data_IF_954845343614
#
_entry.id   IF_954845343614
#
_cell.length_a   1.000
_cell.length_b   1.000
_cell.length_c   1.000
_cell.angle_alpha   90.00
_cell.angle_beta   90.00
_cell.angle_gamma   90.00
#
_symmetry.space_group_name_H-M   'P 1'
#
loop_
_entity.id
_entity.type
_entity.pdbx_description
1 polymer ?
#
# COMPACT_ATOMS: atom_id res chain seq x y z
N UNK A 1 -3.09 45.79 41.53
CA UNK A 1 -4.07 46.05 40.66
C UNK A 1 -4.12 45.37 39.06
N UNK A 2 -4.63 43.92 38.34
CA UNK A 2 -5.16 43.08 38.90
C UNK A 2 -4.48 42.16 38.34
N UNK A 3 -4.56 40.79 39.65
CA UNK A 3 -4.16 39.43 39.15
C UNK A 3 -5.87 38.78 38.41
N UNK A 4 -5.76 38.11 37.37
CA UNK A 4 -6.76 37.05 36.91
C UNK A 4 -6.19 35.83 37.69
N UNK A 5 -7.06 34.69 38.62
CA UNK A 5 -6.97 33.09 38.31
C UNK A 5 -8.08 32.51 38.16
N UNK A 6 -7.65 31.69 37.11
CA UNK A 6 -9.05 30.91 36.75
C UNK A 6 -8.71 29.17 36.63
N UNK A 7 -8.86 28.50 37.90
CA UNK A 7 -8.87 27.64 38.27
C UNK A 7 -10.05 26.96 38.53
N UNK A 8 -10.69 25.68 37.51
CA UNK A 8 -12.26 24.83 37.67
C UNK A 8 -12.22 24.26 36.58
N UNK A 9 -11.70 23.11 37.76
CA UNK A 9 -12.29 21.61 37.54
C UNK A 9 -13.66 21.39 38.03
N UNK A 10 -14.53 20.76 37.47
CA UNK A 10 -14.72 19.20 37.41
C UNK A 10 -16.30 18.77 37.39
N UNK A 11 -16.35 17.21 36.39
CA UNK A 11 -17.09 16.32 36.24
C UNK A 11 -18.89 16.55 35.97
N UNK A 12 -18.97 15.68 35.49
CA UNK A 12 -20.95 15.57 35.51
C UNK A 12 -21.11 14.31 33.75
N UNK A 13 -20.85 13.46 33.78
CA UNK A 13 -21.47 11.40 34.00
C UNK A 13 -22.05 11.51 32.40
N UNK A 14 -21.44 10.37 32.45
CA UNK A 14 -22.45 9.15 31.45
C UNK A 14 -23.57 9.47 31.03
N UNK A 15 -23.78 9.28 29.92
CA UNK A 15 -24.88 8.22 29.04
C UNK A 15 -24.74 7.60 28.25
N UNK A 16 -24.08 5.89 28.63
CA UNK A 16 -24.42 4.70 27.87
C UNK A 16 -25.64 4.48 27.11
N UNK A 17 -25.63 4.72 26.14
CA UNK A 17 -27.05 3.42 25.24
C UNK A 17 -26.26 2.94 24.22
N UNK A 18 -26.47 1.19 24.43
CA UNK A 18 -26.00 0.16 23.89
C UNK A 18 -26.77 0.42 22.50
N UNK A 19 -26.01 -0.27 21.56
CA UNK A 19 -26.62 -1.08 20.17
C UNK A 19 -25.89 -2.38 20.05
N UNK A 20 -26.59 -3.16 20.91
CA UNK A 20 -25.68 -4.50 20.47
C UNK A 20 -26.57 -5.05 19.13
N UNK A 21 -24.95 -5.23 18.33
CA UNK A 21 -25.42 -6.05 17.14
C UNK A 21 -25.74 -7.55 17.45
N UNK A 22 -26.63 -7.98 17.04
CA UNK A 22 -27.17 -9.08 16.66
C UNK A 22 -26.58 -10.11 15.49
N UNK A 23 -25.72 -10.93 15.80
CA UNK A 23 -25.25 -12.09 14.90
C UNK A 23 -25.62 -13.40 15.14
N UNK A 24 -26.87 -13.86 14.97
CA UNK A 24 -27.00 -15.09 15.19
C UNK A 24 -26.07 -16.29 14.52
N UNK A 25 -25.88 -17.25 15.07
CA UNK A 25 -25.31 -18.48 14.04
C UNK A 25 -26.26 -19.55 14.24
N UNK A 26 -26.39 -20.05 13.07
CA UNK A 26 -26.69 -21.75 12.67
C UNK A 26 -25.89 -21.88 11.57
N UNK A 27 -24.74 -23.03 12.22
CA UNK A 27 -25.20 -24.28 12.15
C UNK A 27 -24.62 -24.87 11.18
N UNK A 28 -24.09 -25.03 10.36
CA UNK A 28 -23.15 -26.55 10.29
C UNK A 28 -23.65 -27.76 9.14
N UNK A 29 -22.19 -28.03 8.63
CA UNK A 29 -22.29 -29.64 8.13
C UNK A 29 -22.84 -29.75 6.59
N UNK A 30 -21.97 -30.30 6.15
CA UNK A 30 -21.68 -30.47 4.54
C UNK A 30 -20.43 -30.81 3.76
N UNK A 31 -19.88 -32.07 4.42
CA UNK A 31 -18.64 -32.97 3.88
C UNK A 31 -19.42 -33.49 2.56
N UNK A 32 -18.92 -33.87 1.21
CA UNK A 32 -18.60 -34.77 0.30
C UNK A 32 -17.86 -35.29 -0.25
N UNK A 33 -16.52 -35.98 -0.03
CA UNK A 33 -15.60 -36.20 -0.91
C UNK A 33 -16.09 -37.60 -1.91
N UNK A 34 -16.41 -37.46 -2.99
CA UNK A 34 -16.30 -39.04 -3.75
C UNK A 34 -15.44 -39.06 -5.39
N UNK A 35 -14.18 -39.85 -5.13
CA UNK A 35 -14.42 -40.77 -6.51
C UNK A 35 -13.19 -41.54 -5.71
N UNK A 36 -12.55 -42.85 -6.39
CA UNK A 36 -12.49 -43.37 -8.10
C UNK A 36 -13.58 -44.99 -8.12
N UNK A 37 -13.97 -44.98 -8.90
CA UNK A 37 -14.23 -46.35 -9.96
C UNK A 37 -12.79 -46.79 -10.34
N UNK A 38 -11.91 -47.56 -10.75
CA UNK A 38 -10.73 -48.68 -11.45
C UNK A 38 -12.25 -49.58 -12.13
N UNK A 39 -11.30 -49.51 -13.48
CA UNK A 39 -11.74 -50.87 -14.64
C UNK A 39 -10.63 -51.05 -15.61
N UNK A 40 -10.88 -52.35 -15.32
CA UNK A 40 -10.13 -53.28 -16.32
C UNK A 40 -9.16 -53.50 -17.09
N UNK A 41 -8.30 -54.51 -17.16
CA UNK A 41 -7.65 -55.08 -17.97
C UNK A 41 -7.47 -55.36 -19.40
N UNK A 42 -6.64 -55.74 -19.69
CA UNK A 42 -6.57 -56.14 -21.50
C UNK A 42 -5.21 -56.33 -22.40
N UNK A 43 -4.58 -57.44 -22.26
CA UNK A 43 -3.16 -57.60 -22.65
C UNK A 43 -4.01 -58.57 -23.98
N UNK A 44 -3.33 -59.26 -25.27
CA UNK A 44 -2.26 -59.36 -25.62
C UNK A 44 -1.38 -58.94 -26.76
N UNK A 45 -0.62 -59.77 -27.24
CA UNK A 45 0.90 -59.74 -28.46
C UNK A 45 -0.13 -59.69 -30.01
N UNK A 46 0.60 -58.71 -30.65
CA UNK A 46 0.42 -59.01 -32.07
C UNK A 46 1.16 -57.87 -32.81
N UNK A 47 2.66 -58.32 -33.42
CA UNK A 47 3.75 -57.87 -33.78
C UNK A 47 2.90 -57.49 -35.75
N UNK A 48 2.66 -56.30 -35.87
CA UNK A 48 2.60 -55.55 -37.08
C UNK A 48 3.69 -54.36 -37.21
N UNK A 49 4.63 -55.20 -37.76
CA UNK A 49 5.65 -53.65 -38.76
C UNK A 49 5.18 -53.18 -39.96
N UNK A 50 4.37 -51.39 -39.61
CA UNK A 50 4.33 -50.23 -40.36
C UNK A 50 5.54 -49.95 -40.51
N UNK A 51 6.33 -49.86 -41.47
CA UNK A 51 7.48 -49.02 -42.08
C UNK A 51 6.40 -47.77 -42.56
N UNK A 52 7.39 -46.36 -42.61
CA UNK A 52 7.59 -45.33 -43.02
C UNK A 52 6.01 -44.87 -43.45
N UNK A 53 5.81 -43.88 -42.51
CA UNK A 53 5.76 -42.16 -43.09
C UNK A 53 6.74 -41.32 -42.98
N UNK A 54 7.57 -41.23 -43.56
CA UNK A 54 9.05 -40.00 -43.48
C UNK A 54 8.07 -38.48 -43.09
N UNK A 55 8.79 -38.17 -42.10
CA UNK A 55 8.55 -37.28 -41.49
C UNK A 55 9.25 -36.02 -42.78
N UNK A 56 8.50 -34.81 -42.84
CA UNK A 56 8.65 -33.96 -43.77
C UNK A 56 10.48 -32.95 -42.80
N UNK A 57 10.84 -32.77 -43.57
CA UNK A 57 12.18 -32.15 -43.28
C UNK A 57 11.60 -31.15 -42.26
N UNK A 58 12.11 -30.49 -41.34
CA UNK A 58 11.74 -29.37 -40.17
C UNK A 58 11.33 -27.72 -40.96
N UNK A 59 10.47 -27.83 -41.35
CA UNK A 59 9.97 -26.57 -41.75
C UNK A 59 10.52 -25.25 -40.60
N UNK A 60 11.28 -25.12 -40.73
CA UNK A 60 11.97 -23.59 -40.31
C UNK A 60 10.86 -22.69 -39.82
N UNK A 61 10.74 -22.49 -38.77
CA UNK A 61 9.50 -21.66 -38.76
C UNK A 61 9.63 -20.56 -38.94
N UNK A 62 8.63 -19.50 -39.67
CA UNK A 62 8.89 -18.53 -39.94
C UNK A 62 9.45 -17.49 -38.89
N UNK A 63 10.98 -17.34 -38.50
CA UNK A 63 11.71 -16.06 -37.87
C UNK A 63 11.21 -14.89 -38.90
N UNK A 64 9.85 -14.25 -37.89
CA UNK A 64 9.06 -13.00 -38.40
C UNK A 64 10.30 -12.49 -38.01
N UNK A 65 10.76 -11.75 -38.55
CA UNK A 65 11.55 -10.40 -37.85
C UNK A 65 10.75 -9.54 -38.01
N UNK A 66 10.73 -9.63 -36.28
CA UNK A 66 9.53 -8.31 -35.77
C UNK A 66 10.23 -7.10 -36.64
N UNK A 67 8.95 -6.66 -36.99
CA UNK A 67 9.66 -4.66 -37.87
C UNK A 67 10.55 -3.66 -36.93
N UNK A 68 11.46 -3.24 -37.26
CA UNK A 68 12.55 -2.35 -35.62
C UNK A 68 11.21 -1.40 -35.26
N UNK A 69 9.92 -0.94 -35.56
CA UNK A 69 8.86 -0.34 -34.79
C UNK A 69 8.15 -1.14 -33.79
N UNK A 70 8.12 -2.90 -34.02
CA UNK A 70 7.67 -3.76 -32.99
C UNK A 70 8.89 -3.98 -31.88
N UNK A 71 10.25 -4.12 -32.41
CA UNK A 71 11.30 -4.00 -31.40
C UNK A 71 11.26 -3.12 -30.19
N UNK A 72 11.35 -1.90 -30.94
CA UNK A 72 11.54 -0.84 -30.26
C UNK A 72 10.17 -1.02 -28.74
N UNK A 73 8.59 -1.20 -29.69
CA UNK A 73 7.68 -1.13 -28.96
C UNK A 73 7.94 -2.06 -27.61
N UNK A 74 8.88 -3.32 -28.37
CA UNK A 74 8.77 -4.37 -27.02
C UNK A 74 9.89 -3.99 -26.21
N UNK A 75 11.04 -3.11 -26.76
CA UNK A 75 12.02 -2.84 -25.74
C UNK A 75 11.77 -1.65 -25.10
N UNK A 76 10.67 -0.79 -25.64
CA UNK A 76 10.27 0.21 -24.21
C UNK A 76 8.88 -0.39 -23.53
N UNK A 77 8.21 -1.24 -23.72
CA UNK A 77 7.69 -2.27 -23.10
C UNK A 77 8.18 -2.87 -21.86
N UNK A 78 9.79 -3.68 -22.17
CA UNK A 78 10.56 -4.13 -21.25
C UNK A 78 11.03 -2.94 -20.66
N UNK A 79 11.50 -2.17 -20.90
CA UNK A 79 12.22 -1.50 -20.14
C UNK A 79 11.02 -0.53 -19.06
N UNK A 80 9.84 -0.61 -19.47
CA UNK A 80 8.81 0.56 -18.44
C UNK A 80 8.28 -0.77 -17.34
N UNK A 81 8.53 -2.12 -17.83
CA UNK A 81 8.36 -3.20 -16.48
C UNK A 81 9.18 -3.53 -15.72
N UNK A 82 10.73 -3.27 -16.50
CA UNK A 82 11.92 -3.33 -15.51
C UNK A 82 12.27 -1.96 -14.50
N UNK A 83 11.20 -0.76 -15.06
CA UNK A 83 11.32 0.26 -14.50
C UNK A 83 10.55 0.22 -12.83
N UNK A 84 9.40 -0.30 -13.63
CA UNK A 84 8.09 -0.62 -12.74
C UNK A 84 8.52 -1.76 -11.53
N UNK A 85 9.47 -2.62 -12.03
CA UNK A 85 9.91 -3.18 -11.06
C UNK A 85 10.91 -3.02 -10.11
N UNK A 86 12.02 -2.14 -10.22
CA UNK A 86 12.37 -1.32 -9.65
C UNK A 86 12.15 -0.25 -8.94
N UNK A 87 10.86 0.15 -9.07
CA UNK A 87 10.20 1.23 -7.86
C UNK A 87 9.42 0.54 -6.46
N UNK A 88 9.49 -0.90 -6.92
CA UNK A 88 9.23 -1.83 -5.65
C UNK A 88 10.46 -1.93 -4.69
N UNK A 89 11.40 -2.18 -5.22
CA UNK A 89 12.39 -1.99 -4.09
C UNK A 89 13.07 -0.43 -3.83
N UNK A 90 13.23 -0.55 -2.42
CA UNK A 90 14.06 0.86 -1.89
C UNK A 90 15.33 0.79 -2.86
N UNK A 91 16.15 2.04 -3.17
CA UNK A 91 17.37 1.62 -3.65
C UNK A 91 18.65 1.49 -2.11
N UNK A 92 19.78 0.54 -2.93
CA UNK A 92 20.69 0.47 -2.25
C UNK A 92 21.14 1.14 -1.13
N UNK A 93 21.20 0.76 0.29
CA UNK A 93 21.76 1.83 1.02
C UNK A 93 20.60 2.65 1.80
N UNK A 94 19.52 2.58 1.60
CA UNK A 94 17.99 2.97 1.76
C UNK A 94 17.22 2.13 2.76
N UNK A 95 16.70 2.24 4.08
CA UNK A 95 16.08 1.63 4.71
C UNK A 95 14.88 2.49 5.28
N UNK A 96 13.87 1.82 5.65
CA UNK A 96 12.82 2.00 6.38
C UNK A 96 12.80 1.73 7.53
N UNK A 97 12.76 2.93 8.60
CA UNK A 97 12.69 2.43 10.37
C UNK A 97 11.40 2.90 10.24
N UNK A 98 11.27 2.15 11.80
CA UNK A 98 9.80 2.92 12.18
C UNK A 98 10.56 3.76 13.39
N UNK A 99 9.41 5.21 13.33
CA UNK A 99 9.73 6.32 14.72
C UNK A 99 9.29 5.53 15.93
N UNK A 100 9.46 5.57 17.11
CA UNK A 100 9.02 5.45 18.39
C UNK A 100 8.67 6.49 19.07
N UNK A 101 9.26 7.60 18.62
CA UNK A 101 8.73 8.51 19.25
C UNK A 101 8.63 10.16 18.58
N UNK A 102 7.77 10.53 19.07
CA UNK A 102 7.82 12.11 18.23
C UNK A 102 8.95 13.36 18.16
N UNK A 103 9.72 12.98 19.08
CA UNK A 103 10.39 14.03 19.45
C UNK A 103 12.26 13.41 18.57
N UNK A 104 11.99 12.26 17.87
CA UNK A 104 13.09 11.75 16.45
C UNK A 104 13.71 12.96 16.32
N UNK A 105 14.58 13.23 16.23
CA UNK A 105 15.34 14.48 15.53
C UNK A 105 15.81 14.23 14.25
N UNK A 106 15.39 13.39 13.51
CA UNK A 106 15.28 13.27 11.94
C UNK A 106 13.88 13.35 11.67
N UNK A 107 12.89 12.94 12.65
CA UNK A 107 11.46 13.09 12.05
C UNK A 107 11.55 14.84 12.50
N UNK A 108 11.70 14.93 13.32
CA UNK A 108 11.30 17.08 13.73
C UNK A 108 11.99 17.69 12.78
N UNK A 109 13.32 17.43 12.39
CA UNK A 109 13.65 17.83 11.14
C UNK A 109 12.75 17.96 9.69
N UNK A 110 12.56 16.89 9.62
CA UNK A 110 11.61 16.58 8.64
C UNK A 110 10.07 17.49 8.16
N UNK A 111 9.55 17.11 9.65
CA UNK A 111 8.45 17.94 9.78
C UNK A 111 8.43 19.17 9.76
N UNK A 112 9.10 20.03 10.36
CA UNK A 112 9.36 21.28 10.26
C UNK A 112 10.13 21.79 8.83
N UNK A 113 10.55 20.88 7.82
CA UNK A 113 10.94 20.89 6.47
C UNK A 113 9.28 20.93 5.65
N UNK A 114 8.48 20.12 6.33
CA UNK A 114 7.44 19.35 5.54
C UNK A 114 5.78 21.19 6.07
N UNK A 115 6.24 21.23 6.89
CA UNK A 115 5.70 22.31 7.94
C UNK A 115 5.99 23.76 6.68
N UNK A 116 7.51 24.00 6.44
CA UNK A 116 8.09 25.48 5.70
C UNK A 116 7.19 25.24 4.55
N UNK A 117 6.96 24.27 3.79
CA UNK A 117 6.45 23.64 2.22
C UNK A 117 4.68 23.53 2.43
N UNK A 118 3.98 23.58 3.78
CA UNK A 118 2.73 23.26 3.39
C UNK A 118 2.27 23.53 5.31
N UNK A 119 1.74 24.57 5.12
CA UNK A 119 1.26 25.26 6.44
C UNK A 119 0.37 24.66 6.84
N UNK A 120 -0.12 23.88 6.63
CA UNK A 120 -1.38 23.03 7.32
C UNK A 120 -0.47 21.81 8.22
N UNK A 121 0.43 21.38 7.49
CA UNK A 121 1.31 20.57 8.59
C UNK A 121 1.44 21.21 9.95
N UNK A 122 0.76 20.85 10.57
CA UNK A 122 0.55 21.65 12.08
C UNK A 122 1.73 21.31 12.75
N UNK A 123 2.38 22.41 13.74
CA UNK A 123 3.21 22.09 14.33
C UNK A 123 2.52 21.76 16.09
N UNK A 124 1.60 20.67 15.75
CA UNK A 124 0.88 20.30 16.93
C UNK A 124 1.84 19.53 17.77
N UNK A 125 2.30 20.05 18.77
CA UNK A 125 3.36 19.37 19.95
C UNK A 125 3.20 17.81 20.29
N UNK A 126 3.61 17.05 19.25
CA UNK A 126 3.53 15.50 18.96
C UNK A 126 4.56 15.02 20.27
N UNK A 127 4.02 14.72 21.51
CA UNK A 127 5.40 14.70 22.51
C UNK A 127 4.88 12.96 23.30
N UNK A 128 6.24 12.11 23.76
CA UNK A 128 6.08 11.19 24.05
C UNK A 128 6.62 9.78 22.96
N UNK A 129 5.78 9.16 22.61
CA UNK A 129 5.80 7.41 22.26
C UNK A 129 4.69 8.04 21.34
N UNK A 130 5.09 7.09 19.72
CA UNK A 130 3.86 7.04 18.77
C UNK A 130 3.15 6.06 19.17
N UNK A 131 2.04 5.91 19.83
CA UNK A 131 1.22 5.00 20.23
C UNK A 131 0.23 4.62 18.66
N UNK A 132 0.14 2.98 18.84
CA UNK A 132 -1.11 2.35 18.32
C UNK A 132 -2.70 3.31 18.01
N UNK A 133 -2.90 3.56 17.06
CA UNK A 133 -2.86 2.93 15.96
C UNK A 133 -2.03 3.83 15.13
N UNK A 134 -1.20 5.00 15.81
CA UNK A 134 -0.65 5.37 14.64
C UNK A 134 0.64 5.13 14.26
N UNK A 135 1.69 5.14 13.47
CA UNK A 135 2.99 5.14 13.05
C UNK A 135 3.67 5.73 11.91
N UNK A 136 4.62 6.07 12.70
CA UNK A 136 5.74 6.89 11.48
C UNK A 136 6.91 5.89 10.97
N UNK A 137 7.43 6.28 9.95
CA UNK A 137 8.16 5.63 9.49
C UNK A 137 9.01 6.60 8.35
N UNK A 138 10.88 6.69 8.67
CA UNK A 138 11.81 7.55 7.96
C UNK A 138 12.52 6.39 7.32
N UNK A 139 12.39 7.30 5.73
CA UNK A 139 13.09 6.44 4.80
C UNK A 139 14.73 7.07 4.80
N UNK A 140 15.81 5.89 5.60
CA UNK A 140 16.67 6.68 6.36
C UNK A 140 17.95 6.06 5.04
N UNK A 141 19.27 6.86 5.02
CA UNK A 141 20.48 6.45 4.17
C UNK A 141 21.24 5.79 5.11
N UNK A 142 22.08 5.53 4.46
CA UNK A 142 23.48 4.46 5.38
C UNK A 142 23.75 5.29 5.84
N UNK A 143 24.07 6.88 5.85
CA UNK A 143 24.56 7.47 6.75
C UNK A 143 23.95 7.88 8.33
N UNK A 144 22.58 7.20 8.14
CA UNK A 144 21.81 7.55 9.20
C UNK A 144 20.86 9.12 9.13
N UNK A 145 21.10 9.42 7.89
CA UNK A 145 19.96 10.41 7.71
C UNK A 145 19.13 10.43 7.20
N UNK A 146 18.15 10.69 8.00
CA UNK A 146 16.59 10.59 7.17
C UNK A 146 16.12 11.70 6.24
N UNK A 147 15.95 11.00 5.01
CA UNK A 147 15.19 11.92 3.50
C UNK A 147 13.86 11.86 3.51
N UNK A 148 13.19 11.24 3.36
CA UNK A 148 11.62 11.10 3.71
C UNK A 148 11.01 10.63 5.20
N UNK A 149 9.53 10.60 5.30
CA UNK A 149 8.93 10.08 6.11
C UNK A 149 7.43 10.06 5.98
N UNK A 150 6.75 9.19 6.48
CA UNK A 150 4.90 9.04 6.16
C UNK A 150 4.73 8.34 7.43
N UNK A 151 3.82 9.10 8.12
CA UNK A 151 2.96 9.24 9.33
C UNK A 151 1.35 8.50 8.70
N UNK A 152 1.27 7.50 9.48
CA UNK A 152 -0.04 6.81 8.89
C UNK A 152 -0.83 6.51 10.37
N UNK A 153 -1.48 6.33 9.95
CA UNK A 153 -2.83 5.64 11.41
C UNK A 153 -3.52 4.17 10.57
N UNK A 154 -3.18 3.28 10.88
CA UNK A 154 -3.52 2.16 10.79
C UNK A 154 -5.41 1.88 10.86
N UNK A 155 -5.98 1.11 10.64
CA UNK A 155 -7.51 1.02 10.89
C UNK A 155 -7.63 -0.22 11.87
N UNK A 156 -8.48 -0.12 12.64
CA UNK A 156 -8.88 -1.57 13.36
C UNK A 156 -8.78 -2.93 12.62
N UNK A 157 -7.89 -3.66 12.94
CA UNK A 157 -7.68 -5.03 11.98
C UNK A 157 -9.33 -5.42 11.80
N UNK A 158 -10.17 -5.20 10.96
CA UNK A 158 -11.12 -5.95 10.79
C UNK A 158 -11.06 -6.75 9.00
N UNK A 159 -11.01 -8.13 9.90
CA UNK A 159 -10.88 -8.88 8.74
C UNK A 159 -12.35 -9.14 8.12
N UNK A 160 -13.30 -8.91 8.20
CA UNK A 160 -14.38 -8.95 7.21
C UNK A 160 -14.88 -7.56 7.58
N UNK A 161 -15.31 -7.06 6.48
CA UNK A 161 -16.21 -5.65 5.78
C UNK A 161 -15.36 -4.36 6.25
N UNK A 162 -15.57 -4.02 5.03
CA UNK A 162 -15.06 -2.67 4.35
C UNK A 162 -15.88 -1.53 5.34
N UNK A 163 -15.52 -1.14 6.53
CA UNK A 163 -16.01 -0.48 7.44
C UNK A 163 -15.21 1.07 6.80
N UNK A 164 -15.61 1.81 6.10
CA UNK A 164 -14.54 3.33 5.06
C UNK A 164 -14.23 3.80 6.55
N UNK A 165 -14.65 3.97 7.99
CA UNK A 165 -14.05 4.69 9.13
C UNK A 165 -13.00 4.05 9.28
N UNK A 166 -12.46 2.92 8.62
CA UNK A 166 -11.68 1.95 9.43
C UNK A 166 -10.61 1.63 8.20
N UNK A 167 -10.34 2.46 7.24
CA UNK A 167 -9.52 2.43 6.54
C UNK A 167 -8.02 2.92 6.88
N UNK A 168 -7.30 2.11 6.20
CA UNK A 168 -5.72 2.64 6.41
C UNK A 168 -5.62 4.27 6.13
N UNK A 169 -4.72 5.09 6.80
CA UNK A 169 -4.73 6.66 6.64
C UNK A 169 -3.39 6.68 6.37
N UNK A 170 -3.24 7.50 5.14
CA UNK A 170 -1.67 8.60 5.36
C UNK A 170 -2.09 9.77 5.96
N UNK A 171 -1.48 10.24 6.77
CA UNK A 171 -1.81 11.53 7.14
C UNK A 171 -0.60 12.28 6.76
N UNK A 172 0.44 11.84 6.72
CA UNK A 172 1.46 12.80 5.87
C UNK A 172 2.45 12.17 5.01
N UNK A 173 3.01 12.34 3.61
CA UNK A 173 4.18 11.95 3.34
C UNK A 173 4.70 12.77 2.65
N UNK A 174 5.97 13.33 3.09
CA UNK A 174 6.93 14.18 2.54
C UNK A 174 7.93 13.33 2.05
N UNK A 175 8.75 14.37 1.38
CA UNK A 175 10.16 13.89 0.77
C UNK A 175 11.36 15.44 0.93
N UNK A 176 12.60 15.11 1.26
CA UNK A 176 13.07 16.18 1.54
C UNK A 176 13.78 16.79 0.09
N UNK A 177 13.33 17.69 -0.31
CA UNK A 177 13.53 18.56 -1.86
C UNK A 177 13.97 18.23 -2.76
N UNK A 178 15.35 18.08 -2.53
CA UNK A 178 16.59 17.92 -2.97
C UNK A 178 16.65 16.01 -3.34
N UNK A 179 15.95 15.39 -2.35
CA UNK A 179 15.86 13.98 -3.60
C UNK A 179 14.62 13.80 -3.74
N UNK A 180 13.78 14.59 -4.45
CA UNK A 180 12.49 14.41 -4.94
C UNK A 180 12.37 13.50 -6.34
N UNK A 181 13.49 14.47 -7.34
CA UNK A 181 14.09 13.20 -8.65
C UNK A 181 14.17 12.06 -8.51
N UNK A 182 14.32 11.28 -7.35
CA UNK A 182 15.29 9.67 -6.84
C UNK A 182 13.86 9.02 -6.25
N UNK A 183 12.60 9.52 -7.25
CA UNK A 183 10.81 8.67 -7.07
C UNK A 183 10.99 8.40 -5.26
N UNK A 184 11.48 8.72 -4.29
CA UNK A 184 11.63 8.32 -3.34
C UNK A 184 10.53 8.33 -3.14
N UNK A 185 9.68 9.13 -2.94
CA UNK A 185 8.12 9.01 -2.51
C UNK A 185 7.50 8.14 -3.25
N UNK A 186 7.62 7.61 -4.06
CA UNK A 186 6.82 6.24 -4.81
C UNK A 186 7.28 5.30 -4.17
N UNK A 187 8.25 5.28 -4.39
CA UNK A 187 9.10 3.56 -3.45
C UNK A 187 8.51 3.72 -2.16
N UNK A 188 8.44 4.84 -1.31
CA UNK A 188 7.84 5.04 0.21
C UNK A 188 6.55 4.35 0.47
N UNK A 189 5.77 5.05 -1.25
CA UNK A 189 4.17 5.14 -1.30
C UNK A 189 3.97 3.47 -1.07
N UNK A 190 4.61 2.53 -2.06
CA UNK A 190 4.74 1.14 -2.65
C UNK A 190 5.00 0.31 -1.64
N UNK A 191 5.77 0.80 -0.69
CA UNK A 191 6.78 -0.03 0.47
C UNK A 191 5.32 0.31 1.82
N UNK A 192 4.71 1.07 1.65
CA UNK A 192 3.25 1.46 2.95
C UNK A 192 2.36 0.42 2.26
N UNK A 193 2.20 0.83 0.83
CA UNK A 193 0.73 -0.05 0.74
C UNK A 193 1.32 -1.64 0.53
N UNK A 194 2.61 -2.10 0.30
CA UNK A 194 2.80 -3.48 0.28
C UNK A 194 2.65 -4.14 1.88
N UNK A 195 2.78 -3.17 2.90
CA UNK A 195 2.97 -3.74 3.83
C UNK A 195 1.33 -3.69 4.75
N UNK A 196 1.20 -2.40 4.95
CA UNK A 196 -0.37 -2.09 5.25
C UNK A 196 -1.64 -1.87 4.74
N UNK A 197 -1.80 -2.36 3.66
CA UNK A 197 -2.80 -2.16 2.27
C UNK A 197 -2.92 -3.34 1.42
N UNK A 198 -2.33 -4.57 1.78
CA UNK A 198 -1.98 -5.43 1.18
C UNK A 198 -3.94 -6.25 1.38
N UNK A 199 -4.67 -5.99 2.20
CA UNK A 199 -5.86 -6.66 2.32
C UNK A 199 -6.83 -5.72 1.73
N UNK A 200 -6.84 -4.14 2.02
CA UNK A 200 -7.63 -3.00 1.50
C UNK A 200 -7.65 -2.45 0.11
N UNK A 201 -8.04 -2.60 -0.87
CA UNK A 201 -8.07 -1.70 -2.27
C UNK A 201 -7.95 -0.68 -2.09
N UNK A 202 -8.83 0.28 -0.79
CA UNK A 202 -8.80 1.65 -0.52
C UNK A 202 -8.20 1.80 0.88
N UNK A 203 -7.52 2.97 0.65
CA UNK A 203 -7.16 3.79 1.60
C UNK A 203 -7.43 5.53 1.61
N UNK A 204 -7.30 5.74 2.86
CA UNK A 204 -7.53 7.27 2.78
C UNK A 204 -6.62 7.89 2.90
N UNK A 205 -6.51 9.62 2.13
CA UNK A 205 -5.63 10.44 2.40
C UNK A 205 -5.90 11.65 3.39
N UNK A 206 -5.19 11.80 4.51
CA UNK A 206 -6.12 13.35 5.20
C UNK A 206 -5.20 14.70 4.12
N UNK A 207 -6.01 15.39 3.84
CA UNK A 207 -5.62 16.78 2.65
C UNK A 207 -4.71 16.94 2.13
N UNK A 208 -5.09 15.89 1.11
CA UNK A 208 -3.49 16.05 -0.14
C UNK A 208 -3.53 17.06 -0.71
N UNK A 209 -2.39 17.79 -0.91
CA UNK A 209 -1.84 18.69 -1.66
C UNK A 209 -1.75 17.97 -2.77
N UNK A 210 -1.33 18.88 -4.06
CA UNK A 210 -1.18 18.77 -5.57
C UNK A 210 0.12 17.51 -5.55
N UNK A 211 1.02 17.78 -4.38
CA UNK A 211 2.21 17.10 -4.67
C UNK A 211 2.23 15.17 -4.52
N UNK A 212 1.30 15.16 -3.03
CA UNK A 212 0.41 13.81 -2.98
C UNK A 212 -0.70 13.16 -4.12
N UNK A 213 -1.31 14.12 -4.78
CA UNK A 213 -2.10 13.79 -5.32
C UNK A 213 -1.69 13.12 -6.58
N UNK A 214 -0.52 14.15 -7.32
CA UNK A 214 0.42 13.80 -8.36
C UNK A 214 0.96 12.15 -8.19
N UNK A 215 1.74 12.35 -7.04
CA UNK A 215 2.37 11.35 -6.38
C UNK A 215 1.19 10.23 -6.63
N UNK A 216 0.34 9.93 -5.96
CA UNK A 216 -1.17 8.74 -6.11
C UNK A 216 -1.26 8.69 -7.71
N UNK A 217 -1.56 9.48 -8.14
CA UNK A 217 -2.09 9.15 -9.50
C UNK A 217 -0.66 8.30 -10.37
N UNK A 218 0.33 8.62 -9.93
CA UNK A 218 1.60 8.00 -10.80
C UNK A 218 1.99 6.58 -10.12
N UNK A 219 1.06 6.76 -9.16
CA UNK A 219 1.35 5.21 -8.19
C UNK A 219 -0.06 4.37 -8.78
N UNK A 220 -0.78 4.56 -9.95
CA UNK A 220 -1.84 3.86 -10.39
C UNK A 220 -2.84 3.77 -8.95
N UNK A 221 -2.91 4.80 -8.06
CA UNK A 221 -3.85 5.23 -6.98
C UNK A 221 -5.21 5.91 -8.06
N UNK A 222 -6.56 5.39 -7.76
CA UNK A 222 -7.44 6.08 -8.30
C UNK A 222 -8.24 6.75 -7.42
N UNK A 223 -8.46 8.26 -7.32
CA UNK A 223 -9.51 8.99 -6.21
C UNK A 223 -11.08 8.54 -6.41
N UNK A 224 -11.47 8.12 -5.29
CA UNK A 224 -12.78 7.93 -5.68
C UNK A 224 -13.68 9.21 -5.02
N UNK A 225 -14.85 9.42 -5.04
CA UNK A 225 -15.74 10.46 -5.02
C UNK A 225 -16.11 10.14 -3.40
N UNK A 226 -15.64 9.21 -2.47
CA UNK A 226 -15.74 9.63 -0.84
C UNK A 226 -14.94 9.80 -0.36
N UNK A 227 -15.18 10.69 0.48
CA UNK A 227 -14.38 10.99 1.48
C UNK A 227 -14.47 10.72 2.92
N UNK A 228 -13.92 10.50 4.02
CA UNK A 228 -14.60 10.82 5.46
C UNK A 228 -13.54 11.87 6.61
N UNK A 229 -13.79 11.83 7.58
CA UNK A 229 -13.51 12.37 8.43
C UNK A 229 -14.34 13.40 9.12
N UNK A 230 -14.00 14.34 9.87
CA UNK A 230 -15.12 15.03 10.86
C UNK A 230 -15.67 16.07 9.63
N UNK A 231 -14.94 16.56 8.84
CA UNK A 231 -14.73 17.66 7.88
C UNK A 231 -15.54 17.17 6.25
N UNK A 232 -14.68 15.71 5.82
CA UNK A 232 -14.51 15.35 4.63
C UNK A 232 -13.00 15.36 4.31
N UNK A 233 -12.18 16.05 5.10
CA UNK A 233 -10.54 16.06 5.17
C UNK A 233 -9.43 15.54 4.40
N UNK A 234 -10.55 13.92 5.01
CA UNK A 234 -9.71 12.81 3.95
C UNK A 234 -10.45 12.47 2.63
N UNK A 235 -9.85 12.02 1.62
CA UNK A 235 -9.91 11.51 0.31
C UNK A 235 -9.63 9.91 0.08
N UNK A 236 -10.40 9.12 -0.42
CA UNK A 236 -10.45 7.83 -0.47
C UNK A 236 -9.50 7.49 -1.92
N UNK A 237 -8.70 6.53 -1.95
CA UNK A 237 -8.07 6.12 -3.08
C UNK A 237 -7.97 4.38 -3.30
N UNK A 238 -8.49 4.49 -4.17
CA UNK A 238 -7.78 2.99 -4.88
C UNK A 238 -6.85 2.51 -5.19
N UNK A 239 -5.89 1.59 -5.09
CA UNK A 239 -4.84 1.20 -5.54
C UNK A 239 -5.09 0.17 -6.53
N UNK A 240 -4.15 0.19 -7.67
CA UNK A 240 -3.89 -1.34 -8.55
C UNK A 240 -3.34 -2.45 -7.72
N UNK A 241 -3.66 -3.23 -8.03
CA UNK A 241 -2.77 -3.92 -7.22
C UNK A 241 -1.78 -4.49 -8.03
#
# INVERSE_FOLDING_TARGET
MMRAPWSGQRMGDNNEEGRASSCRRDGAAGRERASPAAGVQGRPDGKVRVETARAPPSGSAPQRSLNVLEQLLLSAQRKEEEEKQLWKQLPTGHQVVQCEHWHDSRLVELMTLFQAEDSRVGASQMSGAIEWPSLVHLLVKADGSAIAYIWSQLGARCDSCVDEANLPRIHHLYVREACRKAHFGRRLLHWWRSRYALNVETFAVTDPNQGMRRLLQRNGCTHTLERSGFDGSAEHYHGIR
#
